data_IF_418519091994
#
_entry.id   IF_418519091994
#
_cell.length_a   1.000
_cell.length_b   1.000
_cell.length_c   1.000
_cell.angle_alpha   90.00
_cell.angle_beta   90.00
_cell.angle_gamma   90.00
#
_symmetry.space_group_name_H-M   'P 1'
#
loop_
_entity.id
_entity.type
_entity.pdbx_description
1 polymer ?
#
# COMPACT_ATOMS: atom_id res chain seq x y z
N UNK A 1 0.61 16.49 17.59
CA UNK A 1 -0.59 15.91 18.10
C UNK A 1 -0.93 14.45 17.87
N UNK A 2 -1.64 14.42 16.52
CA UNK A 2 -1.62 12.97 16.24
C UNK A 2 -0.60 12.16 16.56
N UNK A 3 0.35 12.00 16.27
CA UNK A 3 1.36 10.97 16.42
C UNK A 3 1.54 10.81 18.40
N UNK A 4 1.19 11.96 18.93
CA UNK A 4 1.09 11.60 20.49
C UNK A 4 -0.52 10.72 21.12
N UNK A 5 -1.91 11.13 20.19
CA UNK A 5 -2.40 10.56 20.01
C UNK A 5 -2.43 8.48 19.66
N UNK A 6 -2.10 8.55 18.66
CA UNK A 6 -1.75 7.27 17.97
C UNK A 6 -0.60 6.14 18.69
N UNK A 7 0.07 7.31 18.99
CA UNK A 7 1.55 6.12 20.21
C UNK A 7 0.86 5.62 21.37
N UNK A 8 -0.51 6.75 21.97
CA UNK A 8 -1.05 6.12 23.18
C UNK A 8 -2.12 5.33 22.61
N UNK A 9 -2.59 4.89 21.56
CA UNK A 9 -3.80 3.84 21.40
C UNK A 9 -3.76 2.55 21.07
N UNK A 10 -2.20 2.19 21.00
CA UNK A 10 -2.10 0.89 20.75
C UNK A 10 -1.96 0.24 19.57
N UNK A 11 -2.44 1.20 18.74
CA UNK A 11 -3.19 0.89 17.00
C UNK A 11 -1.39 0.54 16.05
N UNK A 12 -1.31 -0.10 14.79
CA UNK A 12 -0.99 -0.13 14.08
C UNK A 12 -0.79 0.71 13.24
N UNK A 13 0.09 1.51 12.97
CA UNK A 13 0.35 3.06 12.40
C UNK A 13 0.84 2.70 10.85
N UNK A 14 0.74 3.17 9.79
CA UNK A 14 1.07 3.10 8.70
C UNK A 14 1.62 4.93 8.14
N UNK A 15 2.49 5.77 8.49
CA UNK A 15 2.68 7.10 8.32
C UNK A 15 3.34 7.11 6.77
N UNK A 16 3.21 7.61 5.93
CA UNK A 16 3.67 8.32 4.66
C UNK A 16 4.22 9.71 4.39
N UNK A 17 5.38 10.01 3.92
CA UNK A 17 5.69 11.18 3.98
C UNK A 17 6.47 12.13 5.04
N UNK A 18 7.54 12.94 4.73
CA UNK A 18 7.84 13.95 5.56
C UNK A 18 9.03 13.43 6.43
N UNK A 19 9.48 12.06 5.85
CA UNK A 19 10.90 11.57 6.40
C UNK A 19 12.19 12.34 5.33
N UNK A 20 12.55 12.69 4.20
CA UNK A 20 13.25 13.52 3.68
C UNK A 20 14.06 14.21 4.00
N UNK A 21 14.56 15.19 3.63
CA UNK A 21 15.81 15.97 4.22
C UNK A 21 15.57 17.83 3.93
N UNK A 22 14.43 17.77 3.30
CA UNK A 22 13.91 19.63 2.66
C UNK A 22 13.46 20.21 4.44
N UNK A 23 13.25 21.32 4.46
CA UNK A 23 12.90 22.24 5.78
C UNK A 23 11.13 21.70 5.92
N UNK A 24 10.76 21.17 4.72
CA UNK A 24 9.21 20.91 5.43
C UNK A 24 9.63 19.57 5.94
N UNK A 25 10.09 18.45 6.06
CA UNK A 25 9.93 17.07 6.11
C UNK A 25 10.40 17.39 7.53
N UNK A 26 9.28 17.10 8.45
CA UNK A 26 8.73 17.32 10.16
C UNK A 26 8.71 15.99 10.77
N UNK A 27 8.66 15.04 10.01
CA UNK A 27 7.36 13.02 10.28
C UNK A 27 8.62 13.08 11.38
N UNK A 28 10.08 12.75 11.02
CA UNK A 28 11.31 12.59 12.11
C UNK A 28 11.08 12.98 13.17
N UNK A 29 11.10 14.23 13.19
CA UNK A 29 10.68 15.50 14.61
C UNK A 29 9.84 15.21 15.20
N UNK A 30 8.84 15.01 14.87
CA UNK A 30 7.75 15.14 15.20
C UNK A 30 7.11 14.08 15.90
N UNK A 31 7.27 12.55 15.37
CA UNK A 31 7.78 11.29 16.25
C UNK A 31 8.79 11.24 17.40
N UNK A 32 9.90 11.63 17.09
CA UNK A 32 10.59 12.12 18.13
C UNK A 32 10.14 12.95 19.43
N UNK A 33 9.30 14.42 19.27
CA UNK A 33 8.70 15.13 20.40
C UNK A 33 7.67 14.32 21.00
N UNK A 34 6.97 13.54 19.81
CA UNK A 34 5.40 12.41 20.21
C UNK A 34 5.85 11.85 21.65
N UNK A 35 7.38 11.30 21.41
CA UNK A 35 7.72 9.96 22.29
C UNK A 35 8.95 10.50 23.60
N UNK A 36 9.34 12.00 23.52
CA UNK A 36 9.89 12.59 24.47
C UNK A 36 11.51 12.10 24.51
N UNK A 37 11.96 11.64 23.14
CA UNK A 37 13.10 11.13 22.94
C UNK A 37 14.17 11.98 22.01
N UNK A 38 15.36 11.87 21.89
CA UNK A 38 16.24 12.38 20.65
C UNK A 38 16.17 11.38 19.12
N UNK A 39 16.74 12.65 19.00
CA UNK A 39 17.28 12.05 17.39
C UNK A 39 18.64 11.87 16.89
N UNK A 40 18.89 10.75 16.86
CA UNK A 40 20.04 10.31 16.26
C UNK A 40 20.15 10.13 14.90
N UNK A 41 21.45 9.95 14.21
CA UNK A 41 21.94 9.32 12.93
C UNK A 41 21.98 7.73 13.57
N UNK A 42 20.86 6.96 13.01
CA UNK A 42 21.18 5.25 12.99
C UNK A 42 22.22 4.81 12.74
N UNK A 43 22.97 3.91 13.05
CA UNK A 43 24.00 3.58 12.37
C UNK A 43 23.90 2.54 10.96
N UNK A 44 22.68 1.89 11.32
CA UNK A 44 22.39 1.17 9.93
C UNK A 44 21.97 2.34 8.82
N UNK A 45 21.40 3.08 9.34
CA UNK A 45 20.93 3.65 8.31
C UNK A 45 21.96 4.98 7.68
N UNK A 46 23.11 5.55 8.25
CA UNK A 46 24.70 5.68 8.11
C UNK A 46 24.95 4.81 7.26
N UNK A 47 24.99 3.71 7.11
CA UNK A 47 25.90 2.23 6.33
C UNK A 47 24.99 2.44 5.11
N UNK A 48 23.41 2.85 4.93
CA UNK A 48 22.64 2.13 3.71
C UNK A 48 22.64 3.83 2.89
N UNK A 49 23.03 4.91 3.62
CA UNK A 49 22.89 6.35 3.02
C UNK A 49 24.52 6.41 2.58
N UNK A 50 25.65 6.15 3.10
CA UNK A 50 26.59 5.81 2.59
C UNK A 50 26.66 5.05 1.31
N UNK A 51 26.20 3.85 1.07
CA UNK A 51 26.35 2.93 0.01
C UNK A 51 25.81 3.61 -0.98
N UNK A 52 24.66 4.31 -0.89
CA UNK A 52 23.90 5.11 -2.12
C UNK A 52 24.91 6.59 -2.24
N UNK A 53 24.77 6.72 -1.67
CA UNK A 53 25.83 7.91 -1.95
C UNK A 53 27.61 7.75 -3.42
N UNK A 54 27.41 6.89 -2.42
CA UNK A 54 28.44 6.10 -3.24
C UNK A 54 28.12 5.54 -4.43
N UNK A 55 26.98 4.32 -4.53
CA UNK A 55 26.39 3.92 -5.99
C UNK A 55 26.18 5.19 -6.83
N UNK A 56 25.72 6.12 -6.32
CA UNK A 56 25.25 7.32 -7.50
C UNK A 56 26.39 8.07 -7.86
N UNK A 57 27.20 8.14 -7.00
CA UNK A 57 28.79 9.08 -7.14
C UNK A 57 29.15 8.43 -8.80
N UNK A 58 28.65 7.66 -9.29
CA UNK A 58 29.04 6.73 -10.35
C UNK A 58 30.61 6.39 -10.89
N UNK A 59 31.49 6.53 -10.08
CA UNK A 59 32.75 6.88 -10.00
C UNK A 59 33.40 8.35 -10.11
N UNK A 60 32.73 9.62 -9.85
CA UNK A 60 33.59 10.46 -9.89
C UNK A 60 33.51 10.49 -8.17
N UNK A 61 35.03 10.70 -7.83
CA UNK A 61 34.97 11.09 -6.45
C UNK A 61 35.01 12.28 -5.47
N UNK A 62 34.64 13.55 -6.43
CA UNK A 62 34.09 14.65 -5.55
C UNK A 62 32.87 14.31 -5.22
N UNK A 63 31.70 13.41 -6.18
CA UNK A 63 30.56 12.90 -5.76
C UNK A 63 30.14 12.17 -4.39
N UNK A 64 31.37 11.10 -4.70
CA UNK A 64 31.20 10.14 -3.60
C UNK A 64 32.04 10.81 -1.63
N UNK A 65 32.44 12.03 -1.92
CA UNK A 65 33.13 12.67 -0.86
C UNK A 65 32.09 13.29 0.24
N UNK A 66 32.06 11.69 1.10
CA UNK A 66 30.84 12.17 2.10
C UNK A 66 31.19 13.01 2.59
N UNK A 67 32.31 13.87 2.93
CA UNK A 67 32.81 15.79 3.62
C UNK A 67 31.85 16.36 2.93
N UNK A 68 31.17 16.23 2.05
CA UNK A 68 30.63 17.28 1.04
C UNK A 68 29.40 17.75 1.93
N UNK A 69 29.03 19.09 1.63
CA UNK A 69 27.68 19.55 2.62
C UNK A 69 26.41 18.88 1.97
N UNK A 70 26.44 18.80 0.38
CA UNK A 70 25.20 18.03 -0.23
C UNK A 70 25.03 16.16 0.88
N UNK A 71 26.36 15.68 0.64
CA UNK A 71 26.23 14.36 1.30
C UNK A 71 26.51 14.32 2.63
N UNK A 72 26.94 15.44 3.53
CA UNK A 72 26.57 15.53 4.95
C UNK A 72 24.99 15.68 5.21
N UNK A 73 24.32 16.48 4.50
CA UNK A 73 22.80 16.95 4.50
C UNK A 73 21.88 15.56 4.20
N UNK A 74 22.61 14.62 3.15
CA UNK A 74 21.70 13.39 2.80
C UNK A 74 21.66 12.57 4.40
N UNK A 75 22.90 12.46 5.15
CA UNK A 75 22.78 11.62 5.97
C UNK A 75 21.29 12.28 7.29
N UNK A 76 20.90 13.69 7.19
CA UNK A 76 19.85 13.69 7.76
C UNK A 76 18.81 12.61 7.93
N UNK A 77 18.36 12.50 6.42
CA UNK A 77 17.28 11.36 6.55
C UNK A 77 17.64 9.96 7.24
N UNK A 78 18.83 10.04 7.45
CA UNK A 78 18.88 8.57 8.70
C UNK A 78 18.70 8.84 9.95
N UNK A 79 18.57 10.37 10.51
CA UNK A 79 18.32 10.74 11.64
C UNK A 79 16.91 10.28 11.99
N UNK A 80 16.65 9.57 13.20
CA UNK A 80 16.13 8.67 13.85
C UNK A 80 15.36 8.65 15.40
N UNK A 81 14.20 8.65 15.75
CA UNK A 81 13.82 8.82 17.32
C UNK A 81 15.01 7.40 17.71
N UNK A 82 15.84 7.85 18.88
CA UNK A 82 16.12 6.75 19.52
C UNK A 82 15.54 5.99 19.86
N UNK A 83 15.72 4.12 19.52
CA UNK A 83 14.89 3.76 20.24
C UNK A 83 14.58 2.55 18.71
N UNK A 84 14.46 3.17 17.30
CA UNK A 84 13.62 3.18 16.26
C UNK A 84 14.35 2.18 15.46
N UNK A 85 13.98 1.34 14.65
CA UNK A 85 14.43 -0.32 13.72
C UNK A 85 14.41 0.59 12.63
N UNK A 86 14.75 -0.27 11.44
CA UNK A 86 14.81 0.18 10.05
C UNK A 86 13.94 -0.55 9.14
N UNK A 87 13.54 0.39 8.80
CA UNK A 87 12.60 -0.12 7.74
C UNK A 87 13.49 -0.33 6.46
N UNK A 88 13.95 -1.12 5.34
CA UNK A 88 14.86 -1.21 4.60
C UNK A 88 13.63 -0.71 3.22
N UNK A 89 14.52 -0.28 2.14
CA UNK A 89 14.01 0.27 1.10
C UNK A 89 14.23 -0.06 -0.11
N UNK A 90 13.59 -1.33 -0.68
CA UNK A 90 14.33 -1.99 -1.85
C UNK A 90 14.43 -0.87 -3.22
N UNK A 91 13.87 0.46 -3.29
CA UNK A 91 13.64 1.29 -4.49
C UNK A 91 15.01 1.63 -4.38
N UNK A 92 15.34 2.92 -3.59
CA UNK A 92 16.64 3.26 -3.24
C UNK A 92 17.54 3.09 -2.13
N UNK A 93 17.68 2.43 -1.50
CA UNK A 93 18.60 2.16 -0.68
C UNK A 93 17.99 3.22 0.61
N UNK A 94 17.54 3.90 0.49
CA UNK A 94 17.61 5.37 1.78
C UNK A 94 16.28 4.71 2.23
N UNK A 95 16.30 4.26 4.17
CA UNK A 95 15.73 3.03 4.62
C UNK A 95 14.31 4.69 5.41
N UNK A 96 13.31 3.51 5.83
CA UNK A 96 12.38 4.18 6.64
C UNK A 96 13.08 3.98 7.96
N UNK A 97 12.01 4.19 8.61
CA UNK A 97 11.81 3.64 10.47
C UNK A 97 10.50 3.14 11.07
N UNK A 98 10.80 2.12 11.79
CA UNK A 98 9.96 1.77 12.99
C UNK A 98 10.21 1.91 14.37
N UNK A 99 9.00 2.80 15.25
CA UNK A 99 9.48 2.25 16.56
C UNK A 99 7.73 2.12 16.99
N UNK A 100 7.99 1.09 18.44
CA UNK A 100 6.71 0.71 18.64
C UNK A 100 6.34 0.09 17.34
N UNK A 101 4.84 0.22 17.37
CA UNK A 101 3.75 -0.14 16.32
C UNK A 101 3.73 1.18 14.94
N UNK A 102 4.42 1.89 14.96
CA UNK A 102 4.44 3.18 14.13
C UNK A 102 5.67 2.71 12.84
N UNK A 103 5.39 2.92 11.72
CA UNK A 103 5.90 2.85 10.43
C UNK A 103 5.81 4.12 9.84
N UNK A 104 7.54 4.54 9.25
CA UNK A 104 7.51 5.64 8.65
C UNK A 104 7.82 5.79 7.44
N UNK A 105 7.16 6.07 5.82
CA UNK A 105 8.09 5.90 5.03
C UNK A 105 7.98 7.02 4.25
N UNK A 106 8.73 7.05 2.99
CA UNK A 106 8.96 8.06 2.37
C UNK A 106 7.10 8.53 1.79
N UNK A 107 7.08 9.54 1.23
CA UNK A 107 5.77 10.48 0.32
C UNK A 107 5.21 9.63 -0.82
N UNK A 108 6.85 8.84 -1.52
CA UNK A 108 6.34 8.41 -3.26
C UNK A 108 5.52 7.15 -3.04
N UNK A 109 4.65 7.09 -3.93
CA UNK A 109 4.04 5.58 -3.32
C UNK A 109 5.00 4.34 -4.24
N UNK A 110 5.35 4.38 -5.35
CA UNK A 110 6.37 3.55 -5.64
C UNK A 110 7.58 2.95 -4.77
N UNK A 111 7.87 3.86 -3.61
CA UNK A 111 8.86 3.68 -2.50
C UNK A 111 7.96 3.01 -1.59
N UNK A 112 7.00 3.50 -1.15
CA UNK A 112 5.96 3.43 0.01
C UNK A 112 5.42 2.00 0.48
N UNK A 113 5.16 1.27 -1.26
CA UNK A 113 4.50 0.21 -1.08
C UNK A 113 5.24 -1.09 -0.89
N UNK A 114 5.83 -1.04 -1.70
CA UNK A 114 7.17 -2.22 -1.25
C UNK A 114 7.53 -2.19 0.38
N UNK A 115 8.13 -0.47 0.72
CA UNK A 115 8.59 -1.24 2.31
C UNK A 115 7.36 -1.45 3.12
N UNK A 116 6.00 -0.87 2.75
CA UNK A 116 5.06 -1.11 3.52
C UNK A 116 4.12 -2.89 3.85
N UNK A 117 4.57 -3.59 2.66
CA UNK A 117 4.43 -4.65 2.37
C UNK A 117 5.22 -5.63 3.11
N UNK A 118 6.73 -5.05 3.01
CA UNK A 118 7.71 -5.76 3.76
C UNK A 118 7.29 -5.87 5.74
N UNK A 119 6.67 -4.57 6.06
CA UNK A 119 6.34 -4.16 6.95
C UNK A 119 5.16 -5.53 7.31
N UNK A 120 4.32 -5.75 7.00
CA UNK A 120 2.92 -6.44 6.80
C UNK A 120 3.48 -8.19 7.35
N UNK A 121 4.72 -8.08 6.28
CA UNK A 121 5.04 -9.55 6.04
C UNK A 121 6.15 -9.92 7.41
N UNK A 122 6.89 -8.67 7.35
CA UNK A 122 7.71 -8.89 8.66
C UNK A 122 6.84 -9.04 9.97
N UNK A 123 6.11 -8.39 10.59
CA UNK A 123 5.63 -8.05 11.63
C UNK A 123 4.15 -8.45 11.76
N UNK A 124 3.69 -8.47 10.82
CA UNK A 124 1.80 -9.03 10.98
C UNK A 124 1.39 -10.38 9.96
N UNK A 125 2.43 -11.40 9.74
CA UNK A 125 2.12 -12.25 8.54
C UNK A 125 1.05 -13.25 9.54
N UNK A 126 0.71 -13.30 11.04
CA UNK A 126 0.15 -13.91 12.12
C UNK A 126 -1.52 -13.15 11.74
N UNK A 127 -1.89 -12.03 11.58
CA UNK A 127 -2.60 -11.34 10.89
C UNK A 127 -3.26 -11.56 9.59
N UNK A 128 -2.62 -12.43 8.62
CA UNK A 128 -3.07 -12.22 7.37
C UNK A 128 -3.75 -13.81 7.09
N UNK A 129 -4.99 -13.83 6.65
CA UNK A 129 -5.74 -14.43 6.19
C UNK A 129 -6.42 -15.64 7.08
N UNK A 130 -6.82 -14.57 8.63
CA UNK A 130 -7.11 -15.02 9.70
C UNK A 130 -9.10 -15.97 9.62
N UNK A 131 -9.30 -14.97 8.41
CA UNK A 131 -10.40 -15.61 7.80
C UNK A 131 -10.14 -15.84 6.77
N UNK A 132 -11.00 -16.98 5.99
CA UNK A 132 -10.91 -17.24 5.02
C UNK A 132 -11.62 -16.59 3.89
N UNK A 133 -10.82 -15.18 3.56
CA UNK A 133 -11.79 -14.37 2.58
C UNK A 133 -11.13 -14.12 1.53
N UNK A 134 -11.96 -14.33 0.70
CA UNK A 134 -11.85 -14.11 -1.01
C UNK A 134 -12.68 -13.21 -1.78
N UNK A 135 -12.00 -12.55 -2.60
CA UNK A 135 -13.04 -11.38 -3.70
C UNK A 135 -12.55 -11.73 -5.28
N UNK A 136 -13.73 -12.02 -5.68
CA UNK A 136 -12.95 -12.43 -7.09
C UNK A 136 -14.27 -11.69 -8.29
N UNK A 137 -14.09 -10.88 -9.04
CA UNK A 137 -14.81 -10.10 -9.81
C UNK A 137 -14.95 -10.18 -11.84
N UNK A 138 -15.22 -9.95 -12.50
CA UNK A 138 -15.68 -10.25 -13.76
C UNK A 138 -15.83 -8.51 -14.71
N UNK A 139 -15.26 -8.55 -15.91
CA UNK A 139 -15.93 -7.36 -16.27
C UNK A 139 -17.39 -7.58 -17.37
N UNK A 140 -18.30 -6.85 -17.02
CA UNK A 140 -19.38 -6.91 -17.61
C UNK A 140 -19.53 -5.60 -18.71
N UNK A 141 -18.98 -5.79 -20.11
CA UNK A 141 -18.99 -4.65 -20.97
C UNK A 141 -20.17 -4.13 -21.39
N UNK A 142 -20.58 -2.74 -21.49
CA UNK A 142 -21.43 -1.95 -21.80
C UNK A 142 -22.78 -2.23 -20.71
N UNK A 143 -22.33 -2.84 -19.52
CA UNK A 143 -23.09 -3.28 -18.56
C UNK A 143 -24.05 -2.28 -18.05
N UNK A 144 -25.28 -2.37 -17.35
CA UNK A 144 -26.10 -1.64 -17.12
C UNK A 144 -26.34 -2.21 -15.47
N UNK A 145 -26.32 -1.00 -14.47
CA UNK A 145 -26.34 -1.62 -12.85
C UNK A 145 -27.70 -1.71 -12.26
N UNK A 146 -28.45 -1.32 -12.92
CA UNK A 146 -30.07 -1.61 -12.55
C UNK A 146 -30.46 -2.67 -12.99
N UNK A 147 -30.42 -3.13 -14.09
CA UNK A 147 -30.72 -4.55 -15.05
C UNK A 147 -29.88 -5.75 -13.99
N UNK A 148 -28.83 -5.34 -13.62
CA UNK A 148 -27.69 -6.71 -12.53
C UNK A 148 -28.46 -6.53 -11.24
N UNK A 149 -28.50 -5.46 -10.75
CA UNK A 149 -29.20 -5.26 -9.45
C UNK A 149 -29.67 -6.40 -8.71
N UNK A 150 -31.13 -6.73 -9.63
CA UNK A 150 -32.08 -7.95 -9.13
C UNK A 150 -31.03 -9.40 -8.69
N UNK A 151 -30.02 -9.66 -9.59
CA UNK A 151 -29.22 -10.48 -9.76
C UNK A 151 -28.45 -10.47 -8.52
N UNK A 152 -27.86 -9.61 -8.39
CA UNK A 152 -26.98 -9.15 -7.50
C UNK A 152 -27.81 -9.47 -6.00
N UNK A 153 -29.06 -9.05 -5.72
CA UNK A 153 -29.92 -9.34 -4.62
C UNK A 153 -29.92 -10.83 -4.18
N UNK A 154 -30.16 -11.27 -5.51
CA UNK A 154 -30.49 -12.99 -5.35
C UNK A 154 -29.11 -13.68 -5.08
N UNK A 155 -27.87 -13.62 -5.43
CA UNK A 155 -26.69 -13.43 -4.97
C UNK A 155 -26.31 -13.77 -3.59
N UNK A 156 -26.37 -12.28 -3.29
CA UNK A 156 -26.62 -12.08 -1.30
C UNK A 156 -27.84 -13.20 -0.63
N UNK A 157 -28.85 -13.29 -1.16
CA UNK A 157 -29.98 -13.91 -0.41
C UNK A 157 -29.84 -15.31 -0.82
N UNK A 158 -29.00 -15.86 -1.86
CA UNK A 158 -29.10 -17.34 -1.74
C UNK A 158 -27.43 -18.01 -1.30
N UNK A 159 -26.27 -17.11 -0.79
CA UNK A 159 -25.40 -17.44 -0.68
C UNK A 159 -24.75 -16.65 1.11
N UNK A 160 -25.20 -17.04 1.78
CA UNK A 160 -25.30 -16.09 3.15
C UNK A 160 -23.70 -16.29 3.60
N UNK A 161 -23.18 -14.75 4.30
CA UNK A 161 -21.71 -14.05 4.21
C UNK A 161 -21.51 -13.77 2.88
N UNK A 162 -22.00 -13.80 2.05
CA UNK A 162 -21.25 -13.65 0.28
C UNK A 162 -22.00 -11.76 0.22
N UNK A 163 -21.14 -10.75 -0.40
CA UNK A 163 -21.48 -9.56 -0.69
C UNK A 163 -21.17 -9.54 -2.08
N UNK A 164 -21.89 -8.94 -2.68
CA UNK A 164 -21.81 -8.50 -4.36
C UNK A 164 -21.65 -6.71 -4.56
N UNK A 165 -20.47 -7.47 -5.00
CA UNK A 165 -20.06 -5.65 -5.46
C UNK A 165 -20.21 -5.13 -7.31
N UNK A 166 -20.37 -3.97 -7.52
CA UNK A 166 -20.77 -3.72 -9.19
C UNK A 166 -19.51 -2.39 -9.02
N UNK A 167 -18.79 -1.96 -9.89
CA UNK A 167 -17.99 -0.91 -9.81
C UNK A 167 -17.99 -0.45 -11.37
N UNK A 168 -18.66 0.96 -11.13
CA UNK A 168 -18.87 1.30 -12.78
C UNK A 168 -18.26 2.10 -13.01
N UNK A 169 -17.20 1.62 -14.65
CA UNK A 169 -16.21 2.39 -15.01
C UNK A 169 -16.87 2.95 -16.22
N UNK A 170 -16.36 4.68 -16.43
CA UNK A 170 -16.12 5.04 -17.84
C UNK A 170 -15.79 5.00 -19.14
N UNK A 171 -14.84 4.33 -18.82
CA UNK A 171 -13.66 3.74 -19.59
C UNK A 171 -12.21 4.16 -19.82
N UNK A 172 -11.41 3.64 -19.85
CA UNK A 172 -9.90 4.40 -19.89
C UNK A 172 -9.39 4.41 -21.85
N UNK A 173 -9.40 5.07 -22.66
CA UNK A 173 -8.74 4.89 -24.34
C UNK A 173 -7.07 4.73 -24.07
N UNK A 174 -6.60 4.85 -22.87
CA UNK A 174 -4.80 4.39 -22.61
C UNK A 174 -4.86 2.84 -22.43
N UNK A 175 -6.20 2.28 -21.82
CA UNK A 175 -6.12 0.82 -20.82
C UNK A 175 -6.01 -0.14 -22.15
N UNK A 176 -7.15 0.04 -23.29
CA UNK A 176 -7.04 -0.68 -24.47
C UNK A 176 -8.26 -1.74 -24.07
N UNK A 177 -8.27 -2.51 -25.28
CA UNK A 177 -9.59 -3.74 -25.11
C UNK A 177 -10.93 -3.61 -24.65
N UNK A 178 -11.43 -4.31 -23.60
CA UNK A 178 -12.71 -4.74 -22.60
C UNK A 178 -12.49 -2.98 -22.23
N UNK A 179 -11.32 -2.60 -21.22
CA UNK A 179 -11.01 -1.40 -20.27
C UNK A 179 -11.19 -0.03 -20.86
N UNK A 180 -10.83 0.01 -22.39
CA UNK A 180 -10.97 1.11 -23.27
C UNK A 180 -12.59 1.67 -23.64
N UNK A 181 -13.83 0.66 -22.91
CA UNK A 181 -15.59 1.38 -23.32
C UNK A 181 -15.82 1.27 -21.84
N UNK A 182 -16.88 2.08 -21.52
CA UNK A 182 -17.79 1.42 -20.31
C UNK A 182 -18.28 -0.04 -20.19
N UNK A 183 -17.89 -0.03 -18.77
CA UNK A 183 -18.11 -1.41 -18.52
C UNK A 183 -18.47 -1.27 -16.98
N UNK A 184 -18.57 -2.45 -16.42
CA UNK A 184 -19.20 -2.64 -15.09
C UNK A 184 -18.11 -4.01 -14.48
N UNK A 185 -17.19 -3.85 -13.82
CA UNK A 185 -16.71 -4.65 -12.93
C UNK A 185 -17.41 -5.00 -12.04
N UNK A 186 -17.64 -6.37 -12.00
CA UNK A 186 -18.90 -7.23 -11.08
C UNK A 186 -18.36 -7.96 -10.17
N UNK A 187 -19.02 -8.08 -9.15
CA UNK A 187 -17.83 -9.64 -8.16
C UNK A 187 -18.57 -10.04 -6.85
N UNK A 188 -17.69 -10.67 -6.42
CA UNK A 188 -18.43 -11.05 -5.04
C UNK A 188 -16.72 -11.06 -4.34
N UNK A 189 -17.66 -11.17 -2.53
CA UNK A 189 -16.64 -11.23 -1.81
C UNK A 189 -17.14 -11.74 -0.69
N UNK A 190 -16.31 -12.70 -0.05
CA UNK A 190 -16.91 -13.73 1.00
C UNK A 190 -15.87 -14.77 1.80
N UNK A 191 -16.68 -15.75 2.67
CA UNK A 191 -15.77 -16.79 2.84
C UNK A 191 -15.66 -18.10 1.72
N UNK A 192 -13.91 -17.88 1.41
CA UNK A 192 -13.48 -18.58 0.17
C UNK A 192 -14.27 -19.94 -0.12
N UNK A 193 -14.58 -20.16 0.44
CA UNK A 193 -15.09 -21.67 0.24
C UNK A 193 -16.59 -21.70 -0.68
N UNK A 194 -17.19 -20.37 -0.57
CA UNK A 194 -18.23 -20.30 -1.17
C UNK A 194 -18.47 -19.18 -2.06
N UNK A 195 -17.27 -18.00 -2.06
CA UNK A 195 -17.18 -17.22 -3.59
C UNK A 195 -16.71 -18.00 -4.74
N UNK A 196 -16.69 -19.04 -4.76
CA UNK A 196 -16.36 -19.97 -6.47
C UNK A 196 -18.21 -20.02 -6.95
N UNK A 197 -19.09 -20.98 -5.53
CA UNK A 197 -20.60 -20.95 -6.53
C UNK A 197 -20.89 -19.59 -6.26
N UNK A 198 -21.01 -18.81 -5.44
CA UNK A 198 -21.53 -17.46 -5.73
C UNK A 198 -21.00 -16.81 -7.24
N UNK A 199 -19.82 -16.43 -7.46
CA UNK A 199 -19.54 -16.10 -9.05
C UNK A 199 -19.77 -16.41 -9.61
N UNK A 200 -20.45 -18.23 -9.70
CA UNK A 200 -20.49 -18.38 -10.78
C UNK A 200 -22.28 -18.18 -11.25
N UNK A 201 -22.62 -18.54 -10.27
CA UNK A 201 -24.25 -18.05 -10.17
C UNK A 201 -24.18 -16.81 -10.82
N UNK A 202 -23.38 -15.73 -10.30
CA UNK A 202 -23.35 -14.08 -10.54
C UNK A 202 -23.28 -14.35 -12.18
N UNK A 203 -21.88 -15.18 -12.71
CA UNK A 203 -21.58 -14.90 -14.25
C UNK A 203 -22.88 -15.46 -14.94
N UNK A 204 -23.24 -16.60 -14.28
CA UNK A 204 -24.53 -17.49 -15.22
C UNK A 204 -25.70 -16.64 -15.26
N UNK A 205 -26.08 -15.75 -14.11
CA UNK A 205 -27.38 -14.86 -14.56
C UNK A 205 -27.01 -13.96 -15.48
N UNK A 206 -25.71 -12.98 -15.26
CA UNK A 206 -24.98 -12.08 -15.70
C UNK A 206 -25.34 -12.24 -17.53
N UNK A 207 -25.02 -13.63 -17.56
CA UNK A 207 -25.11 -13.89 -19.27
C UNK A 207 -26.33 -14.14 -19.50
N UNK A 208 -27.13 -14.55 -18.70
CA UNK A 208 -28.51 -14.74 -18.97
C UNK A 208 -29.65 -13.76 -19.43
N UNK A 209 -28.94 -12.63 -18.59
CA UNK A 209 -29.65 -11.51 -18.97
C UNK A 209 -28.71 -10.48 -20.60
N UNK A 210 -28.41 -11.20 -20.88
CA UNK A 210 -27.71 -10.57 -22.53
C UNK A 210 -26.64 -10.04 -21.96
N UNK A 211 -25.70 -10.28 -21.38
CA UNK A 211 -23.99 -9.09 -21.14
C UNK A 211 -23.23 -10.22 -21.32
N UNK A 212 -22.24 -9.47 -21.86
CA UNK A 212 -20.91 -10.13 -21.91
C UNK A 212 -20.11 -10.41 -20.69
N UNK A 213 -19.39 -11.58 -20.36
CA UNK A 213 -18.76 -11.71 -19.08
C UNK A 213 -17.84 -12.12 -19.70
N UNK A 214 -16.72 -11.02 -19.01
CA UNK A 214 -15.21 -11.11 -19.56
C UNK A 214 -13.97 -10.60 -18.35
N UNK A 215 -13.40 -12.56 -18.73
CA UNK A 215 -12.87 -12.66 -16.82
C UNK A 215 -11.11 -11.75 -16.95
N UNK A 216 -10.96 -11.55 -16.74
CA UNK A 216 -9.68 -10.80 -16.14
C UNK A 216 -8.76 -11.65 -15.44
N UNK A 217 -7.51 -11.77 -15.37
CA UNK A 217 -6.58 -12.38 -14.44
C UNK A 217 -5.84 -11.59 -13.98
#
# INVERSE_FOLDING_TARGET
>A
QTLKESFASGDVVFSTGGIGATPDDHTRQAAARALGVDLHLHPQAKALITARIIASAEGDPIKADLNRPENQHRFKMGEFPVGSEIIPNPYNQIPGFRIHEHHFFPGFPVMAAPMMAWCLDEHYRDLFHQTNWLEQSFIVPSGIESTLTPLMESVESEFEGIKVFSLPSVGDPIRGGVFAKRHIELGVKGDADIVPMALEKLKSGTSDLGFEVFIHQ
#
